data_IF_884255486103
#
_entry.id   IF_884255486103
#
_cell.length_a   1.000
_cell.length_b   1.000
_cell.length_c   1.000
_cell.angle_alpha   90.00
_cell.angle_beta   90.00
_cell.angle_gamma   90.00
#
_symmetry.space_group_name_H-M   'P 1'
#
loop_
_entity.id
_entity.type
_entity.pdbx_description
1 polymer ?
#
# COMPACT_ATOMS: atom_id res chain seq x y z
N UNK A 1 31.80 -36.54 -0.46
CA UNK A 1 32.70 -36.64 -0.13
C UNK A 1 33.73 -37.98 -0.10
N UNK A 2 33.20 -38.99 -0.02
CA UNK A 2 32.98 -40.42 0.71
C UNK A 2 33.70 -41.15 -0.66
N UNK A 3 33.92 -40.85 -1.80
CA UNK A 3 34.45 -41.08 -3.03
C UNK A 3 35.89 -41.45 -3.39
N UNK A 4 36.90 -41.14 -1.79
CA UNK A 4 38.20 -41.40 -2.16
C UNK A 4 38.63 -40.43 -3.01
N UNK A 5 38.28 -39.22 -3.22
CA UNK A 5 39.15 -38.08 -3.80
C UNK A 5 40.26 -37.58 -3.35
N UNK A 6 41.20 -36.70 -4.30
CA UNK A 6 42.23 -36.21 -3.31
C UNK A 6 41.96 -35.61 -2.21
N UNK A 7 43.05 -35.69 -1.16
CA UNK A 7 42.70 -34.41 -0.48
C UNK A 7 42.46 -32.91 -0.41
N UNK A 8 43.51 -32.79 -1.66
CA UNK A 8 43.29 -30.97 -2.12
C UNK A 8 42.34 -30.76 -2.77
N UNK A 9 41.62 -31.49 -3.55
CA UNK A 9 40.04 -31.40 -3.67
C UNK A 9 38.65 -31.49 -3.30
N UNK A 10 39.43 -32.53 -1.98
CA UNK A 10 38.32 -32.17 -0.82
C UNK A 10 38.17 -30.87 -0.18
N UNK A 11 39.43 -30.13 -0.32
CA UNK A 11 40.13 -29.17 0.47
C UNK A 11 39.45 -28.28 -0.19
N UNK A 12 39.42 -27.66 -1.58
CA UNK A 12 38.82 -27.12 -2.56
C UNK A 12 37.26 -27.05 -2.41
N UNK A 13 36.94 -28.17 -2.42
CA UNK A 13 35.20 -28.27 -2.73
C UNK A 13 34.57 -27.62 -1.41
N UNK A 14 35.01 -27.82 -0.15
CA UNK A 14 34.83 -27.43 0.98
C UNK A 14 34.38 -25.96 0.78
N UNK A 15 35.77 -25.20 0.81
CA UNK A 15 35.65 -23.90 0.53
C UNK A 15 35.03 -22.45 -0.60
N UNK A 16 34.44 -23.86 -1.24
CA UNK A 16 33.94 -23.18 -2.67
C UNK A 16 31.99 -23.42 -1.72
N UNK A 17 32.25 -24.57 -1.63
CA UNK A 17 30.65 -24.99 -0.23
C UNK A 17 30.61 -23.53 0.75
N UNK A 18 31.44 -23.75 1.16
CA UNK A 18 31.34 -22.22 2.19
C UNK A 18 31.25 -20.90 1.77
N UNK A 19 31.80 -20.51 0.57
CA UNK A 19 31.72 -19.13 -0.30
C UNK A 19 30.25 -19.38 -1.14
N UNK A 20 29.90 -20.48 -1.20
CA UNK A 20 28.50 -19.91 -1.75
C UNK A 20 27.82 -20.50 -0.26
N UNK A 21 27.65 -20.78 0.69
CA UNK A 21 26.88 -20.36 1.89
C UNK A 21 26.84 -19.06 2.35
N UNK A 22 28.08 -18.59 2.89
CA UNK A 22 28.51 -16.70 3.10
C UNK A 22 27.93 -16.31 2.17
N UNK A 23 27.68 -16.62 0.72
CA UNK A 23 26.71 -15.72 -0.54
C UNK A 23 25.35 -15.76 -0.23
N UNK A 24 24.64 -17.04 0.55
CA UNK A 24 23.95 -16.88 0.69
C UNK A 24 22.81 -16.21 1.90
N UNK A 25 24.43 -15.91 2.99
CA UNK A 25 23.72 -15.05 3.98
C UNK A 25 23.63 -13.19 3.37
N UNK A 26 25.27 -13.25 2.63
CA UNK A 26 25.17 -11.68 3.17
C UNK A 26 26.23 -12.03 0.83
N UNK A 27 25.48 -11.11 0.63
CA UNK A 27 26.37 -11.04 -1.27
C UNK A 27 26.99 -10.54 -1.22
N UNK A 28 27.40 -9.14 -0.68
CA UNK A 28 28.57 -8.28 -0.65
C UNK A 28 29.88 -8.94 -0.52
N UNK A 29 29.91 -9.80 0.82
CA UNK A 29 31.34 -11.03 0.86
C UNK A 29 32.08 -11.56 -0.27
N UNK A 30 31.08 -11.85 -1.90
CA UNK A 30 31.04 -12.30 -3.01
C UNK A 30 32.30 -12.03 -3.72
N UNK A 31 33.46 -12.58 -3.80
CA UNK A 31 34.85 -11.93 -4.76
C UNK A 31 34.29 -12.05 -6.20
N UNK A 32 33.09 -13.04 -6.54
CA UNK A 32 32.95 -13.35 -7.73
C UNK A 32 31.81 -12.72 -8.18
N UNK A 33 31.22 -12.69 -9.39
CA UNK A 33 29.52 -11.40 -10.39
C UNK A 33 29.14 -11.95 -9.44
N UNK A 34 28.27 -11.64 -9.11
CA UNK A 34 26.71 -12.45 -8.23
C UNK A 34 25.91 -13.13 -9.17
N UNK A 35 25.21 -14.38 -8.94
CA UNK A 35 24.63 -15.17 -9.65
C UNK A 35 23.31 -14.15 -10.34
N UNK A 36 22.85 -14.36 -11.60
CA UNK A 36 21.98 -14.25 -11.78
C UNK A 36 21.39 -15.58 -11.85
N UNK A 37 19.96 -15.43 -11.71
CA UNK A 37 18.34 -16.02 -12.16
C UNK A 37 18.89 -16.45 -14.06
N UNK A 38 17.97 -16.87 -14.36
CA UNK A 38 17.38 -17.20 -15.99
C UNK A 38 16.95 -16.23 -16.66
N UNK A 39 16.84 -15.35 -15.93
CA UNK A 39 16.07 -13.70 -16.95
C UNK A 39 17.57 -12.51 -16.43
N UNK A 40 18.27 -12.84 -16.30
CA UNK A 40 19.44 -11.88 -16.09
C UNK A 40 19.75 -10.82 -14.42
N UNK A 41 18.64 -11.45 -13.74
CA UNK A 41 18.20 -10.74 -12.30
C UNK A 41 19.07 -11.00 -11.47
N UNK A 42 19.75 -10.51 -10.33
CA UNK A 42 20.81 -10.96 -9.13
C UNK A 42 19.56 -11.26 -8.11
N UNK A 43 20.66 -12.75 -8.31
CA UNK A 43 19.69 -13.25 -6.72
C UNK A 43 20.15 -12.49 -5.30
N UNK A 44 19.36 -11.82 -4.71
CA UNK A 44 19.11 -11.61 -3.10
C UNK A 44 19.25 -12.39 -2.25
N UNK A 45 20.68 -12.39 -1.25
CA UNK A 45 20.91 -12.42 -0.29
C UNK A 45 20.07 -12.70 1.03
N UNK A 46 20.11 -13.23 2.26
CA UNK A 46 19.43 -12.91 3.60
C UNK A 46 19.87 -11.69 3.96
N UNK A 47 20.42 -10.61 4.00
CA UNK A 47 21.00 -9.75 4.05
C UNK A 47 20.05 -8.64 3.15
N UNK A 48 20.40 -8.82 2.20
CA UNK A 48 19.92 -8.07 1.24
C UNK A 48 18.21 -8.00 1.46
N UNK A 49 17.25 -9.20 1.78
CA UNK A 49 16.19 -9.25 2.26
C UNK A 49 15.71 -8.28 3.73
N UNK A 50 16.94 -8.45 4.25
CA UNK A 50 16.62 -7.41 5.58
C UNK A 50 17.03 -5.89 5.65
N UNK A 51 18.41 -5.77 5.29
CA UNK A 51 18.85 -4.42 4.85
C UNK A 51 18.32 -3.63 3.79
N UNK A 52 18.39 -2.23 4.00
CA UNK A 52 17.92 -1.16 2.58
C UNK A 52 16.20 -0.98 3.03
N UNK A 53 16.34 0.02 1.48
CA UNK A 53 15.24 1.03 1.30
C UNK A 53 13.94 -0.45 1.19
N UNK A 54 14.44 -1.13 0.66
CA UNK A 54 13.46 -2.21 -0.03
C UNK A 54 13.37 -3.52 0.99
N UNK A 55 13.87 -3.65 2.18
CA UNK A 55 14.00 -4.61 3.47
C UNK A 55 13.15 -4.53 3.95
N UNK A 56 12.88 -5.78 4.29
CA UNK A 56 11.45 -6.05 5.43
C UNK A 56 11.32 -4.89 6.81
N UNK A 57 12.56 -4.41 7.50
CA UNK A 57 12.56 -3.24 8.53
C UNK A 57 11.62 -2.36 7.99
N UNK A 58 12.37 -1.35 6.84
CA UNK A 58 11.87 -0.55 6.60
C UNK A 58 10.38 -0.37 5.41
N UNK A 59 10.19 -1.59 4.84
CA UNK A 59 9.16 -1.22 3.66
C UNK A 59 7.91 -2.41 4.57
N UNK A 60 8.48 -3.13 5.45
CA UNK A 60 7.01 -3.93 6.14
C UNK A 60 6.53 -3.60 7.64
N UNK A 61 7.45 -3.38 8.60
CA UNK A 61 7.58 -3.21 10.00
C UNK A 61 7.62 -1.56 9.91
N UNK A 62 8.69 -0.69 9.47
CA UNK A 62 8.29 0.88 10.15
C UNK A 62 7.59 0.98 9.26
N UNK A 63 6.76 0.86 8.27
CA UNK A 63 5.68 1.29 7.12
C UNK A 63 4.78 0.02 6.85
N UNK A 64 3.62 0.37 6.89
CA UNK A 64 2.81 -0.50 5.56
C UNK A 64 2.32 -0.43 4.75
N UNK A 65 1.57 -0.45 3.77
CA UNK A 65 0.59 -0.14 2.79
C UNK A 65 -0.72 -0.60 3.28
N UNK A 66 -1.61 0.50 3.72
CA UNK A 66 -3.17 0.51 3.90
C UNK A 66 -3.88 0.54 3.11
N UNK A 67 -4.90 -0.14 3.10
CA UNK A 67 -6.54 -0.47 2.38
C UNK A 67 -7.07 0.84 2.87
N UNK A 68 -8.55 0.83 1.78
CA UNK A 68 -9.02 1.72 1.97
C UNK A 68 -8.03 3.39 1.91
N UNK A 69 -7.44 3.62 0.86
CA UNK A 69 -6.26 4.78 0.70
C UNK A 69 -6.17 5.09 -0.40
N UNK A 70 -6.31 6.20 -0.75
CA UNK A 70 -6.24 7.09 -1.92
C UNK A 70 -5.45 8.05 -2.27
N UNK A 71 -4.59 8.89 -3.47
CA UNK A 71 -3.82 9.58 -3.78
C UNK A 71 -4.68 10.60 -4.56
N UNK A 72 -4.77 11.78 -4.62
CA UNK A 72 -5.30 12.93 -5.70
C UNK A 72 -4.83 14.16 -5.75
N UNK A 73 -4.96 14.47 -6.48
CA UNK A 73 -4.31 16.48 -6.96
C UNK A 73 -5.50 17.06 -6.11
N UNK A 74 -4.32 17.99 -5.32
CA UNK A 74 -5.47 18.92 -4.40
C UNK A 74 -5.14 20.64 -5.13
N UNK A 75 -6.76 20.83 -4.91
CA UNK A 75 -7.31 22.04 -5.63
C UNK A 75 -7.89 23.10 -4.53
N UNK A 76 -8.36 24.27 -5.04
CA UNK A 76 -8.80 24.96 -3.72
C UNK A 76 -10.12 24.84 -4.01
N UNK A 77 -11.08 24.88 -2.79
CA UNK A 77 -12.06 24.72 -2.59
C UNK A 77 -12.89 25.47 -1.23
N UNK A 78 -13.33 27.04 -2.43
CA UNK A 78 -13.31 28.11 -1.97
C UNK A 78 -14.76 28.30 -0.63
N UNK A 79 -15.92 26.96 -1.44
CA UNK A 79 -17.01 27.01 -1.04
C UNK A 79 -17.12 25.72 0.22
N UNK A 80 -15.77 25.40 0.64
CA UNK A 80 -15.62 24.38 2.19
C UNK A 80 -15.40 25.10 2.94
N UNK A 81 -15.96 24.83 3.77
CA UNK A 81 -15.38 24.96 5.67
C UNK A 81 -13.93 24.67 6.52
N UNK A 82 -13.86 25.49 7.39
CA UNK A 82 -11.85 24.89 7.08
C UNK A 82 -11.78 23.27 7.74
N UNK A 83 -12.88 22.45 8.78
CA UNK A 83 -12.88 21.60 9.20
C UNK A 83 -13.52 20.54 7.90
N UNK A 84 -13.50 20.63 6.72
CA UNK A 84 -14.10 19.58 5.68
C UNK A 84 -13.48 19.76 4.20
N UNK A 85 -13.55 19.09 3.69
CA UNK A 85 -12.98 18.68 2.20
C UNK A 85 -13.44 17.83 1.39
N UNK A 86 -13.84 18.12 -0.07
CA UNK A 86 -14.45 17.93 -1.00
C UNK A 86 -13.20 16.23 -1.82
N UNK A 87 -14.63 15.29 -1.38
CA UNK A 87 -13.54 14.18 -1.83
C UNK A 87 -14.40 13.67 -3.45
N UNK A 88 -13.83 13.24 -4.52
CA UNK A 88 -14.49 12.90 -5.60
C UNK A 88 -15.25 11.96 -4.99
N UNK A 89 -16.62 11.42 -5.91
CA UNK A 89 -17.21 10.67 -5.40
C UNK A 89 -16.86 8.76 -5.75
N UNK A 90 -15.98 9.03 -6.85
CA UNK A 90 -15.24 7.38 -7.11
C UNK A 90 -14.19 7.01 -6.10
N UNK A 91 -13.41 8.37 -5.28
CA UNK A 91 -12.71 8.24 -4.35
C UNK A 91 -13.35 7.69 -2.99
N UNK A 92 -14.26 8.80 -2.95
CA UNK A 92 -14.50 8.01 -1.73
C UNK A 92 -15.48 6.49 -1.84
N UNK A 93 -16.60 6.23 -3.13
CA UNK A 93 -16.83 4.78 -2.81
C UNK A 93 -15.25 3.82 -2.28
N UNK A 94 -14.32 4.09 -2.85
CA UNK A 94 -12.92 2.79 -2.57
C UNK A 94 -13.17 2.63 -1.07
N UNK A 95 -13.17 4.49 -0.89
CA UNK A 95 -12.66 4.85 0.84
C UNK A 95 -13.45 4.33 1.73
N UNK A 96 -14.81 4.41 1.24
CA UNK A 96 -15.89 3.87 2.77
C UNK A 96 -16.55 2.55 1.90
N UNK A 97 -15.57 1.93 0.74
CA UNK A 97 -16.36 0.37 0.59
C UNK A 97 -16.69 -0.60 1.62
N UNK A 98 -16.16 -0.73 2.89
CA UNK A 98 -16.59 -1.98 4.09
C UNK A 98 -17.77 -0.87 4.12
N UNK A 99 -18.20 0.07 4.98
CA UNK A 99 -19.36 0.61 5.33
C UNK A 99 -20.32 0.81 4.37
N UNK A 100 -20.25 1.12 3.23
CA UNK A 100 -21.40 0.97 1.87
C UNK A 100 -21.96 -0.45 2.09
N UNK A 101 -20.94 -1.36 1.53
CA UNK A 101 -21.08 -2.76 1.54
C UNK A 101 -22.15 -3.54 2.54
N UNK A 102 -21.70 -2.91 4.46
CA UNK A 102 -22.91 -3.12 5.33
C UNK A 102 -24.11 -2.87 5.13
N UNK A 103 -23.49 -1.63 5.00
CA UNK A 103 -25.15 -0.67 4.68
C UNK A 103 -26.05 -1.65 3.41
N UNK A 104 -25.69 -2.11 2.42
CA UNK A 104 -26.05 -3.16 1.36
C UNK A 104 -26.91 -4.10 1.69
N UNK A 105 -25.78 -4.61 2.73
CA UNK A 105 -26.72 -6.03 3.54
C UNK A 105 -27.61 -5.47 4.40
N UNK A 106 -27.34 -4.76 5.35
CA UNK A 106 -28.34 -3.98 6.21
C UNK A 106 -29.82 -3.86 5.75
N UNK A 107 -29.80 -3.19 4.94
CA UNK A 107 -30.88 -2.70 4.18
C UNK A 107 -31.79 -3.64 3.32
N UNK A 108 -30.86 -5.03 3.00
CA UNK A 108 -30.91 -6.44 2.37
C UNK A 108 -31.52 -5.87 1.03
N UNK A 109 -30.84 -5.15 0.18
CA UNK A 109 -30.43 -4.91 -1.20
C UNK A 109 -29.44 -6.07 -1.89
N UNK A 110 -29.01 -6.81 -0.99
CA UNK A 110 -27.99 -8.02 -1.77
C UNK A 110 -27.99 -9.27 0.11
N UNK A 111 -28.24 -10.52 -0.59
CA UNK A 111 -28.55 -11.66 0.54
C UNK A 111 -27.18 -11.95 0.85
N UNK A 112 -26.03 -11.41 0.47
CA UNK A 112 -24.35 -12.19 0.94
C UNK A 112 -23.37 -11.32 0.09
N UNK A 113 -22.61 -10.84 1.02
CA UNK A 113 -21.03 -10.11 0.61
C UNK A 113 -20.44 -10.26 -0.45
N UNK A 114 -20.97 -11.10 -1.84
CA UNK A 114 -20.70 -11.24 -3.38
C UNK A 114 -21.63 -10.83 -3.74
N UNK A 115 -23.08 -10.80 -4.20
CA UNK A 115 -24.06 -10.22 -4.41
C UNK A 115 -24.03 -8.50 -4.53
N UNK A 116 -23.28 -8.28 -2.97
CA UNK A 116 -23.25 -6.71 -2.27
C UNK A 116 -21.83 -5.96 -3.36
N UNK A 117 -21.00 -6.79 -3.71
CA UNK A 117 -19.71 -6.52 -4.06
C UNK A 117 -20.29 -6.27 -5.48
N UNK A 118 -20.32 -7.35 -5.93
CA UNK A 118 -21.14 -7.00 -7.61
C UNK A 118 -22.40 -5.90 -7.46
N UNK A 119 -23.34 -5.50 -6.84
CA UNK A 119 -24.04 -4.37 -6.67
C UNK A 119 -23.07 -2.80 -6.34
N UNK A 120 -22.37 -2.66 -5.54
CA UNK A 120 -21.50 -1.83 -5.49
C UNK A 120 -20.32 -1.98 -7.19
N UNK A 121 -19.98 -2.90 -7.46
CA UNK A 121 -19.40 -2.80 -9.20
C UNK A 121 -20.23 -2.22 -9.97
N UNK A 122 -21.40 -2.45 -9.81
CA UNK A 122 -22.66 -1.90 -10.74
C UNK A 122 -22.59 -0.39 -10.77
N UNK A 123 -22.13 -0.05 -9.78
CA UNK A 123 -22.75 1.62 -9.64
C UNK A 123 -23.84 1.58 -9.98
N UNK A 124 -25.13 1.17 -9.04
CA UNK A 124 -26.25 1.75 -9.25
C UNK A 124 -26.93 2.74 -8.19
N UNK A 125 -27.57 3.38 -9.04
CA UNK A 125 -27.93 5.00 -8.31
C UNK A 125 -27.97 4.84 -6.42
N UNK A 126 -28.91 3.63 -6.05
CA UNK A 126 -28.83 3.10 -4.62
C UNK A 126 -27.47 3.65 -3.69
N UNK A 127 -26.54 2.81 -4.55
CA UNK A 127 -25.37 2.82 -3.90
C UNK A 127 -24.85 4.49 -3.47
N UNK A 128 -24.98 5.24 -4.40
CA UNK A 128 -24.38 6.84 -4.35
C UNK A 128 -25.41 7.79 -3.26
N UNK A 129 -26.21 7.19 -3.11
CA UNK A 129 -27.76 7.62 -1.93
C UNK A 129 -27.22 6.86 -0.41
N UNK A 130 -26.62 5.66 -0.45
CA UNK A 130 -25.94 5.18 0.29
C UNK A 130 -24.80 5.72 1.08
N UNK A 131 -23.81 5.83 -0.35
CA UNK A 131 -22.59 6.19 0.06
C UNK A 131 -22.67 7.95 0.50
N UNK A 132 -23.72 8.82 0.33
CA UNK A 132 -23.38 10.45 0.64
C UNK A 132 -24.07 10.06 2.25
N UNK A 133 -25.24 9.09 2.85
CA UNK A 133 -25.12 8.84 4.14
C UNK A 133 -23.95 8.69 5.03
N UNK A 134 -23.10 7.39 4.33
CA UNK A 134 -22.50 6.86 5.03
C UNK A 134 -21.23 8.35 5.47
N UNK A 135 -21.09 8.79 4.62
CA UNK A 135 -19.90 9.48 4.15
C UNK A 135 -20.00 10.83 5.39
N UNK A 136 -21.30 11.07 5.77
CA UNK A 136 -21.49 12.46 6.32
C UNK A 136 -21.58 11.98 7.71
N UNK A 137 -20.73 12.62 8.41
CA UNK A 137 -20.11 12.58 10.27
C UNK A 137 -18.81 11.72 10.10
N UNK A 138 -18.08 10.46 9.19
CA UNK A 138 -17.08 9.85 9.26
C UNK A 138 -16.19 10.95 8.87
N UNK A 139 -15.53 11.43 9.77
CA UNK A 139 -13.89 11.98 9.19
C UNK A 139 -12.86 11.30 8.60
N UNK A 140 -12.24 11.70 7.43
CA UNK A 140 -11.07 11.34 7.21
C UNK A 140 -9.74 11.97 7.44
N UNK A 141 -8.49 11.33 7.57
CA UNK A 141 -7.33 11.83 8.03
C UNK A 141 -6.89 12.13 6.08
N UNK A 142 -6.24 13.39 6.08
CA UNK A 142 -5.37 14.16 4.90
C UNK A 142 -4.11 13.96 5.27
N UNK A 143 -3.10 13.83 4.54
CA UNK A 143 -1.92 14.27 4.69
C UNK A 143 -1.69 14.61 3.23
N UNK A 144 -0.55 15.69 3.51
CA UNK A 144 0.01 16.09 2.18
C UNK A 144 1.60 15.85 2.67
N UNK A 145 1.91 15.65 1.33
CA UNK A 145 3.47 15.18 1.45
C UNK A 145 3.85 16.54 0.84
N UNK A 146 5.40 16.91 1.51
CA UNK A 146 6.10 16.11 2.26
C UNK A 146 5.64 16.43 3.86
N UNK A 147 5.86 15.25 4.93
CA UNK A 147 4.51 15.21 6.09
C UNK A 147 6.06 15.65 7.00
N UNK A 148 6.28 17.04 7.04
CA UNK A 148 7.15 17.47 8.24
C UNK A 148 7.05 17.91 9.29
N UNK A 149 5.58 18.22 9.35
CA UNK A 149 4.95 18.18 10.62
C UNK A 149 3.79 17.82 11.23
N UNK A 150 3.30 17.60 12.62
CA UNK A 150 2.39 16.85 12.97
C UNK A 150 1.25 17.30 11.78
N UNK A 151 1.22 18.84 11.76
CA UNK A 151 -0.02 19.31 11.01
C UNK A 151 -0.25 19.10 10.09
N UNK A 152 0.71 18.22 8.94
CA UNK A 152 0.56 17.68 7.66
C UNK A 152 -0.04 16.76 8.10
N UNK A 153 -0.83 15.96 8.53
CA UNK A 153 -1.57 14.90 8.96
C UNK A 153 -3.13 15.31 9.58
N UNK A 154 -4.26 15.75 8.88
CA UNK A 154 -5.09 16.40 9.52
C UNK A 154 -6.29 15.77 9.39
N UNK A 155 -7.67 15.34 10.12
CA UNK A 155 -8.98 15.46 9.77
C UNK A 155 -9.59 16.09 9.35
N UNK A 156 -10.63 15.79 8.32
CA UNK A 156 -11.83 16.49 7.71
C UNK A 156 -13.09 15.94 7.59
N UNK A 157 -13.95 16.65 7.56
CA UNK A 157 -15.43 16.19 7.23
C UNK A 157 -15.76 15.48 5.73
N UNK A 158 -15.73 14.85 5.20
CA UNK A 158 -15.91 14.71 3.78
C UNK A 158 -17.09 15.13 2.80
N UNK A 159 -17.10 16.46 1.60
CA UNK A 159 -18.32 16.27 1.41
C UNK A 159 -18.19 15.61 -0.34
N UNK A 160 -19.34 15.02 -0.70
CA UNK A 160 -19.05 15.16 -2.10
C UNK A 160 -18.85 15.56 -3.32
N UNK A 161 -17.91 15.32 -3.74
CA UNK A 161 -17.55 16.38 -5.27
C UNK A 161 -17.50 15.75 -5.98
N UNK A 162 -17.69 16.47 -7.54
CA UNK A 162 -17.40 16.12 -8.83
C UNK A 162 -16.58 16.23 -9.48
N UNK A 163 -15.67 15.49 -10.10
CA UNK A 163 -14.36 15.66 -10.82
C UNK A 163 -13.33 14.65 -10.02
N UNK A 164 -11.67 14.83 -10.25
CA UNK A 164 -10.88 13.70 -9.41
C UNK A 164 -10.01 14.82 -8.91
N UNK A 165 -10.16 15.68 -8.20
CA UNK A 165 -9.52 16.51 -7.30
C UNK A 165 -9.97 16.46 -6.21
N UNK A 166 -9.26 16.01 -5.45
CA UNK A 166 -9.19 16.61 -3.40
C UNK A 166 -9.63 18.34 -3.63
N UNK A 167 -10.68 18.59 -2.94
CA UNK A 167 -10.85 20.44 -2.81
C UNK A 167 -10.60 20.62 -1.42
N UNK A 168 -10.28 21.63 -0.93
CA UNK A 168 -9.50 21.78 0.45
C UNK A 168 -9.83 23.55 0.83
N UNK A 169 -9.93 24.06 1.78
CA UNK A 169 -10.31 25.22 1.62
C UNK A 169 -8.63 26.05 1.76
N UNK A 170 -8.85 27.33 1.28
CA UNK A 170 -7.19 27.77 0.96
C UNK A 170 -6.89 28.09 1.73
N UNK A 171 -7.05 28.64 3.12
CA UNK A 171 -5.96 28.51 4.42
C UNK A 171 -5.42 27.17 4.86
N UNK A 172 -5.88 26.03 4.29
CA UNK A 172 -5.36 24.26 4.31
C UNK A 172 -4.22 24.34 3.48
N UNK A 173 -4.52 24.15 2.18
CA UNK A 173 -4.00 24.02 1.25
C UNK A 173 -2.21 24.13 1.34
#
# INVERSE_FOLDING_TARGET
LDLGAPEIIVRNEKRMLQESVDALFDSSKRKKKARTNTRGKELRSLADMIKGKQGIFRLNLLGKRVDYSGRGVIINGPDLKLNECGIPKEMALELFKPMVLREILARGYAPNVKSAKFYLDTRVPEVWDILEEVVEGHPVLLNRAPTLWRLGIQAFYPKLVEGNAIKLHLCVC
#
